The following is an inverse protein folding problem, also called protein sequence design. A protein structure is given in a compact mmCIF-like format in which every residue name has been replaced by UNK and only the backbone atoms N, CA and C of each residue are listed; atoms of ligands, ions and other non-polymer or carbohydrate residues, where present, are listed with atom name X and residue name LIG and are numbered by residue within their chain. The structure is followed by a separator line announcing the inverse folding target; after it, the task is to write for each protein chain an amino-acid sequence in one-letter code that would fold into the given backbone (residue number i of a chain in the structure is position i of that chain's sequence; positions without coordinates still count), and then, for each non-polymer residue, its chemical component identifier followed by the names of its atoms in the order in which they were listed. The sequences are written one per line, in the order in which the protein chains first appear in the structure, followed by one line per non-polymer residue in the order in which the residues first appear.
data_IF_503411994731
#
_entry.id   IF_503411994731
#
_cell.length_a   1.000
_cell.length_b   1.000
_cell.length_c   1.000
_cell.angle_alpha   90.00
_cell.angle_beta   90.00
_cell.angle_gamma   90.00
#
_symmetry.space_group_name_H-M   'P 1'
#
loop_
_entity.id
_entity.type
_entity.pdbx_description
1 polymer ?
#
# COMPACT_ATOMS: atom_id res chain seq x y z
N UNK A 1 46.90 1.21 -41.84
CA UNK A 1 46.35 2.45 -41.24
C UNK A 1 46.24 1.43 -39.58
N UNK A 2 47.01 2.23 -38.82
CA UNK A 2 47.59 2.07 -36.97
C UNK A 2 47.08 0.78 -36.15
N UNK A 3 47.94 0.34 -35.67
CA UNK A 3 48.02 0.27 -34.23
C UNK A 3 46.51 -0.37 -33.63
N UNK A 4 46.61 -1.20 -32.63
CA UNK A 4 47.65 -1.42 -32.05
C UNK A 4 47.04 -1.71 -30.23
N UNK A 5 47.15 -2.77 -29.23
CA UNK A 5 46.90 -3.18 -28.16
C UNK A 5 46.05 -2.45 -27.41
N UNK A 6 45.31 -2.86 -26.34
CA UNK A 6 45.73 -3.98 -25.32
C UNK A 6 44.55 -4.38 -24.34
N UNK A 7 44.45 -5.89 -23.79
CA UNK A 7 43.60 -6.43 -22.87
C UNK A 7 44.10 -6.41 -21.38
N UNK A 8 43.28 -5.75 -20.35
CA UNK A 8 43.98 -6.11 -19.36
C UNK A 8 42.48 -6.90 -18.59
N UNK A 9 42.65 -8.31 -18.64
CA UNK A 9 42.48 -8.91 -17.30
C UNK A 9 42.11 -8.25 -16.57
N UNK A 10 40.94 -8.30 -15.56
CA UNK A 10 40.59 -8.43 -13.99
C UNK A 10 40.67 -9.56 -13.33
N UNK A 11 41.43 -9.33 -12.54
CA UNK A 11 41.59 -10.66 -11.33
C UNK A 11 41.20 -10.56 -10.10
N UNK A 12 40.36 -11.40 -9.44
CA UNK A 12 39.38 -11.66 -8.19
C UNK A 12 40.56 -11.74 -7.18
N UNK A 13 40.98 -10.45 -6.23
CA UNK A 13 41.70 -10.94 -5.16
C UNK A 13 40.52 -10.96 -3.74
N UNK A 14 40.39 -12.51 -3.38
CA UNK A 14 39.69 -13.02 -1.83
C UNK A 14 40.08 -12.56 -1.08
N UNK A 15 39.82 -11.91 -0.08
CA UNK A 15 40.25 -11.08 1.24
C UNK A 15 39.60 -12.05 2.59
N UNK A 16 40.43 -13.11 2.69
CA UNK A 16 40.02 -14.08 4.64
C UNK A 16 40.89 -13.60 5.32
N UNK A 17 40.12 -13.14 6.48
CA UNK A 17 40.98 -13.07 7.84
C UNK A 17 40.01 -13.79 8.69
N UNK A 18 40.96 -15.11 9.49
CA UNK A 18 40.47 -16.12 10.35
C UNK A 18 41.22 -15.34 11.26
N UNK A 19 40.45 -15.41 12.88
CA UNK A 19 41.21 -15.45 13.91
C UNK A 19 40.20 -15.82 15.44
N UNK A 20 40.71 -16.88 15.23
CA UNK A 20 40.68 -17.75 16.66
C UNK A 20 41.41 -17.15 17.68
N UNK A 21 41.19 -16.92 18.86
CA UNK A 21 40.82 -17.88 20.00
C UNK A 21 41.86 -17.81 20.80
N UNK A 22 41.72 -17.53 22.45
CA UNK A 22 42.63 -17.75 23.22
C UNK A 22 41.64 -17.39 24.39
N UNK A 23 41.31 -18.93 25.19
CA UNK A 23 40.68 -19.40 26.37
C UNK A 23 41.62 -18.74 27.52
N UNK A 24 40.45 -18.57 28.81
CA UNK A 24 40.88 -19.27 29.99
C UNK A 24 39.57 -19.43 30.69
N UNK A 25 40.05 -20.32 31.67
CA UNK A 25 39.67 -21.22 32.37
C UNK A 25 38.46 -21.36 33.25
N UNK A 26 37.75 -21.85 33.78
CA UNK A 26 36.87 -21.67 35.22
C UNK A 26 35.88 -22.70 35.15
N UNK A 27 35.48 -23.78 36.18
CA UNK A 27 34.88 -24.95 36.36
C UNK A 27 33.53 -24.24 36.99
N UNK A 28 32.30 -25.13 36.38
CA UNK A 28 31.66 -26.56 36.85
C UNK A 28 30.22 -26.54 36.61
N UNK A 29 29.53 -27.39 36.23
CA UNK A 29 29.05 -28.47 36.63
C UNK A 29 28.34 -29.36 35.83
N UNK A 30 28.02 -30.67 35.47
CA UNK A 30 27.11 -31.41 34.42
C UNK A 30 25.73 -31.47 35.28
N UNK A 31 24.97 -31.18 33.53
CA UNK A 31 23.28 -31.70 34.26
C UNK A 31 23.06 -33.07 33.23
N UNK A 32 23.49 -34.07 33.66
CA UNK A 32 22.75 -35.15 32.93
C UNK A 32 22.08 -35.84 34.30
N UNK A 33 21.50 -35.55 35.30
CA UNK A 33 20.60 -36.40 35.93
C UNK A 33 18.95 -35.24 35.76
N UNK A 34 18.20 -35.92 34.99
CA UNK A 34 16.61 -36.45 34.97
C UNK A 34 15.97 -36.62 33.55
N UNK A 35 16.31 -38.07 33.40
CA UNK A 35 15.41 -38.19 32.36
C UNK A 35 15.41 -39.75 32.51
N UNK A 36 13.63 -40.39 32.61
CA UNK A 36 13.51 -41.59 33.07
C UNK A 36 13.17 -41.80 35.01
N UNK A 37 11.99 -41.69 35.51
CA UNK A 37 11.14 -42.52 35.28
C UNK A 37 9.90 -42.14 36.20
N UNK A 38 8.48 -41.99 36.27
CA UNK A 38 7.12 -42.78 35.76
C UNK A 38 5.94 -41.88 36.27
N UNK A 39 5.41 -41.67 34.83
CA UNK A 39 4.21 -42.48 35.03
C UNK A 39 2.63 -42.35 35.90
N UNK A 40 2.00 -41.96 35.14
CA UNK A 40 0.51 -41.69 36.29
C UNK A 40 -0.36 -40.79 37.25
N UNK A 41 -0.44 -40.07 36.36
CA UNK A 41 -1.60 -39.12 36.57
C UNK A 41 -2.46 -39.11 35.29
N UNK A 42 -3.58 -39.80 34.89
CA UNK A 42 -4.68 -38.69 34.33
C UNK A 42 -5.41 -38.02 34.76
N UNK A 43 -4.93 -36.87 33.83
CA UNK A 43 -5.43 -35.58 34.42
C UNK A 43 -6.44 -35.40 33.01
N UNK A 44 -7.76 -35.05 33.53
CA UNK A 44 -9.10 -35.24 32.23
C UNK A 44 -8.80 -33.88 31.45
N UNK A 45 -9.21 -34.02 30.06
CA UNK A 45 -9.34 -33.23 29.17
C UNK A 45 -10.46 -32.52 28.91
N UNK A 46 -10.25 -31.41 29.97
CA UNK A 46 -11.21 -30.56 29.93
C UNK A 46 -11.22 -29.02 30.78
N UNK A 47 -10.17 -28.16 30.19
CA UNK A 47 -10.09 -27.15 30.68
C UNK A 47 -9.05 -26.23 30.42
N UNK A 48 -8.09 -26.41 28.89
CA UNK A 48 -7.19 -25.27 28.97
C UNK A 48 -7.07 -24.56 27.51
N UNK A 49 -8.75 -25.09 26.49
CA UNK A 49 -8.40 -24.09 25.07
C UNK A 49 -9.65 -22.65 25.47
N UNK A 50 -9.01 -22.13 26.73
CA UNK A 50 -10.30 -20.98 27.20
C UNK A 50 -9.61 -19.56 27.57
N UNK A 51 -8.20 -19.69 28.00
CA UNK A 51 -7.28 -18.49 28.06
C UNK A 51 -7.07 -17.37 26.92
N UNK A 52 -6.07 -18.45 25.87
CA UNK A 52 -5.82 -17.51 24.49
C UNK A 52 -7.06 -17.32 23.80
N UNK A 53 -8.08 -17.45 24.03
CA UNK A 53 -9.80 -16.61 23.18
C UNK A 53 -10.00 -15.87 23.44
N UNK A 54 -10.11 -15.50 25.08
CA UNK A 54 -10.65 -14.36 25.49
C UNK A 54 -9.85 -13.21 25.81
N UNK A 55 -9.00 -13.25 25.79
CA UNK A 55 -7.60 -12.28 25.32
C UNK A 55 -7.70 -11.59 23.98
N UNK A 56 -7.64 -12.80 23.32
CA UNK A 56 -8.02 -12.33 21.64
C UNK A 56 -8.91 -11.74 21.41
N UNK A 57 -10.38 -12.17 22.09
CA UNK A 57 -11.58 -11.26 21.94
C UNK A 57 -11.49 -10.16 22.52
N UNK A 58 -11.07 -9.43 23.51
CA UNK A 58 -10.70 -8.68 24.15
C UNK A 58 -9.77 -7.44 23.61
N UNK A 59 -9.02 -7.83 22.92
CA UNK A 59 -7.75 -7.29 22.11
C UNK A 59 -8.71 -7.15 20.69
N UNK A 60 -9.36 -7.87 19.74
CA UNK A 60 -10.64 -7.55 18.86
C UNK A 60 -11.75 -6.65 19.39
N UNK A 61 -11.73 -6.67 20.08
CA UNK A 61 -13.03 -5.00 20.62
C UNK A 61 -12.21 -4.00 20.84
N UNK A 62 -11.35 -3.74 21.18
CA UNK A 62 -10.23 -2.41 21.52
C UNK A 62 -10.01 -1.61 20.53
N UNK A 63 -9.92 -1.99 19.38
CA UNK A 63 -9.35 -1.00 18.15
C UNK A 63 -10.81 -0.91 16.90
N UNK A 64 -11.62 -0.82 17.68
CA UNK A 64 -12.82 0.14 17.12
C UNK A 64 -12.52 1.37 17.28
N UNK A 65 -11.31 2.06 17.11
CA UNK A 65 -11.21 3.19 17.49
C UNK A 65 -11.96 3.96 16.02
N UNK A 66 -13.04 4.33 16.52
CA UNK A 66 -13.59 5.72 15.15
C UNK A 66 -12.88 6.68 14.88
N UNK A 67 -11.69 6.68 13.77
CA UNK A 67 -10.54 7.62 13.51
C UNK A 67 -11.43 8.66 13.23
N UNK A 68 -12.59 8.70 12.34
CA UNK A 68 -13.44 9.54 12.39
C UNK A 68 -13.72 10.81 13.83
N UNK A 69 -13.84 10.03 14.83
CA UNK A 69 -14.71 10.46 15.96
C UNK A 69 -13.23 11.19 16.98
N UNK A 70 -11.69 10.33 16.82
CA UNK A 70 -9.93 10.96 16.91
C UNK A 70 -10.11 12.04 16.04
N UNK A 71 -10.37 12.10 15.10
CA UNK A 71 -10.26 13.35 13.64
C UNK A 71 -11.15 14.31 14.07
N UNK A 72 -12.02 14.33 14.40
CA UNK A 72 -13.28 15.14 15.22
C UNK A 72 -12.49 16.09 16.52
N UNK A 73 -12.28 14.97 17.47
CA UNK A 73 -11.83 15.40 18.63
C UNK A 73 -10.20 16.49 19.08
N UNK A 74 -9.67 15.83 17.84
CA UNK A 74 -8.07 16.34 17.29
C UNK A 74 -8.00 18.01 16.88
N UNK A 75 -6.79 18.72 16.95
CA UNK A 75 -6.95 20.09 16.58
C UNK A 75 -5.80 20.19 15.58
N UNK A 76 -4.77 18.68 15.88
CA UNK A 76 -3.96 18.73 14.80
C UNK A 76 -3.54 17.34 14.50
N UNK A 77 -4.57 17.71 13.46
CA UNK A 77 -4.66 16.35 12.24
C UNK A 77 -3.54 15.75 11.80
N UNK A 78 -2.52 16.82 11.40
CA UNK A 78 -1.49 16.78 10.58
C UNK A 78 -0.47 15.55 11.44
N UNK A 79 -0.48 15.58 13.06
CA UNK A 79 0.63 14.71 13.62
C UNK A 79 -0.68 13.49 13.56
N UNK A 80 -1.54 12.81 12.94
CA UNK A 80 -2.23 11.69 13.25
C UNK A 80 -2.48 11.28 11.71
N UNK A 81 -2.45 11.33 10.57
CA UNK A 81 -3.09 11.31 9.39
C UNK A 81 -1.70 11.27 8.25
N UNK A 82 -1.52 10.47 7.96
CA UNK A 82 -0.49 10.20 6.92
C UNK A 82 -0.83 9.92 5.06
N UNK A 83 -0.86 10.67 4.61
CA UNK A 83 -1.63 10.87 3.01
C UNK A 83 -0.70 10.23 1.99
N UNK A 84 -1.23 8.73 1.25
CA UNK A 84 -0.57 8.15 0.42
C UNK A 84 -1.44 8.66 -0.78
N UNK A 85 -0.54 9.03 -1.71
CA UNK A 85 -1.25 8.77 -3.00
C UNK A 85 -1.04 7.75 -3.99
N UNK A 86 -2.15 6.77 -5.15
CA UNK A 86 -1.33 5.38 -5.25
C UNK A 86 -1.94 5.18 -6.62
N UNK A 87 -2.04 4.43 -7.47
CA UNK A 87 -2.27 3.97 -8.62
C UNK A 87 -1.96 2.73 -8.99
N UNK A 88 -2.54 1.56 -10.05
CA UNK A 88 -2.96 0.56 -10.04
C UNK A 88 -3.01 0.53 -11.32
N UNK A 89 -2.05 -0.34 -12.14
CA UNK A 89 -2.02 -1.05 -12.76
C UNK A 89 -2.67 -2.17 -13.62
N UNK A 90 -3.46 -2.61 -14.65
CA UNK A 90 -4.93 -3.87 -14.32
C UNK A 90 -4.68 -4.87 -15.48
N UNK A 91 -4.85 -5.86 -15.29
CA UNK A 91 -4.83 -7.24 -16.72
C UNK A 91 -6.37 -6.86 -17.62
N UNK A 92 -7.09 -5.64 -16.95
CA UNK A 92 -8.71 -5.80 -17.30
C UNK A 92 -9.22 -4.72 -16.54
N UNK A 93 -10.63 -4.24 -16.89
CA UNK A 93 -11.52 -3.81 -15.81
C UNK A 93 -12.05 -4.60 -15.00
N UNK A 94 -12.61 -6.02 -14.76
CA UNK A 94 -12.92 -6.93 -13.92
C UNK A 94 -12.59 -7.37 -12.41
N UNK A 95 -12.69 -6.30 -11.91
CA UNK A 95 -12.31 -5.92 -10.34
C UNK A 95 -12.53 -7.37 -9.59
N UNK A 96 -13.38 -8.43 -10.36
CA UNK A 96 -13.71 -9.90 -10.09
C UNK A 96 -12.62 -11.35 -10.63
N UNK A 97 -12.03 -10.27 -12.07
CA UNK A 97 -11.45 -11.90 -12.80
C UNK A 97 -9.97 -11.12 -12.72
N UNK A 98 -9.98 -9.93 -13.08
CA UNK A 98 -8.84 -9.58 -13.81
C UNK A 98 -7.54 -9.07 -12.06
N UNK A 99 -6.54 -8.75 -12.93
CA UNK A 99 -5.74 -8.85 -11.30
C UNK A 99 -3.98 -7.66 -11.90
N UNK A 100 -4.03 -7.03 -10.88
CA UNK A 100 -2.80 -6.01 -10.73
C UNK A 100 -1.47 -6.01 -11.08
N UNK A 101 -1.21 -5.48 -12.18
CA UNK A 101 0.47 -5.98 -12.85
C UNK A 101 0.85 -4.64 -12.33
N UNK A 102 0.68 -3.66 -11.77
CA UNK A 102 1.75 -2.63 -10.98
C UNK A 102 1.14 -2.29 -10.38
N UNK A 103 1.72 -1.67 -9.34
CA UNK A 103 1.11 -0.89 -7.79
C UNK A 103 2.37 0.48 -7.36
N UNK A 104 1.66 1.61 -7.52
CA UNK A 104 2.84 2.86 -7.16
C UNK A 104 1.91 3.45 -6.13
N UNK A 105 3.46 3.64 -5.20
CA UNK A 105 2.30 4.61 -3.67
C UNK A 105 3.33 5.94 -3.72
N UNK A 106 3.00 6.82 -3.46
CA UNK A 106 4.17 7.93 -2.75
C UNK A 106 3.49 8.55 -1.66
N UNK A 107 3.81 8.62 -0.25
CA UNK A 107 3.43 9.52 0.85
C UNK A 107 4.00 11.00 0.75
N UNK A 108 3.09 11.93 0.81
CA UNK A 108 3.18 13.38 0.54
C UNK A 108 4.00 13.86 1.39
N UNK A 109 4.02 13.37 2.90
CA UNK A 109 5.28 13.69 4.03
C UNK A 109 6.35 13.85 3.06
N UNK A 110 6.85 12.80 1.91
CA UNK A 110 8.06 12.83 1.87
C UNK A 110 9.27 12.29 2.50
N UNK A 111 10.21 12.70 2.48
CA UNK A 111 11.77 11.72 2.86
C UNK A 111 12.19 10.66 2.18
N UNK A 112 13.21 10.01 2.80
CA UNK A 112 13.44 8.65 1.97
C UNK A 112 12.74 7.37 1.87
N UNK A 113 12.83 7.14 1.03
CA UNK A 113 11.65 5.73 0.36
C UNK A 113 10.18 6.54 0.52
N UNK A 114 10.09 8.02 0.43
CA UNK A 114 8.87 8.11 0.40
C UNK A 114 7.66 7.71 -0.83
N UNK A 115 8.45 6.78 -1.74
CA UNK A 115 7.99 6.06 -3.13
C UNK A 115 8.26 4.98 -3.00
N UNK A 116 7.00 4.27 -3.16
CA UNK A 116 6.79 2.37 -3.30
C UNK A 116 6.96 2.57 -4.53
N UNK A 117 7.69 1.55 -5.93
CA UNK A 117 6.61 1.06 -7.27
C UNK A 117 7.13 -0.52 -7.02
N UNK A 118 6.40 -1.23 -7.88
CA UNK A 118 6.91 -2.49 -8.83
C UNK A 118 5.52 -3.37 -9.50
N UNK A 119 6.44 -4.12 -10.46
CA UNK A 119 5.22 -4.78 -10.97
C UNK A 119 4.77 -5.81 -10.09
N UNK A 120 3.77 -6.49 -10.90
CA UNK A 120 2.64 -7.85 -9.52
C UNK A 120 2.98 -8.88 -10.84
N UNK A 121 3.20 -10.00 -10.42
CA UNK A 121 2.96 -11.09 -11.32
C UNK A 121 1.53 -11.62 -11.46
N UNK A 122 0.92 -11.66 -12.25
CA UNK A 122 -0.87 -11.66 -11.78
C UNK A 122 -1.20 -13.00 -12.33
N UNK A 123 -0.13 -14.20 -12.52
CA UNK A 123 0.20 -15.68 -13.04
C UNK A 123 -0.83 -16.08 -14.13
N UNK A 124 -1.53 -14.61 -14.90
CA UNK A 124 -1.67 -14.64 -16.66
C UNK A 124 -1.30 -14.09 -17.23
N UNK A 125 -1.49 -14.20 -18.73
CA UNK A 125 -1.34 -13.64 -19.19
C UNK A 125 -1.58 -12.21 -19.37
N UNK A 126 -1.13 -11.26 -19.37
CA UNK A 126 -1.44 -9.34 -19.83
C UNK A 126 -1.36 -9.47 -21.21
N UNK A 127 -3.15 -9.25 -21.76
CA UNK A 127 -3.69 -8.90 -23.08
C UNK A 127 -3.56 -7.71 -23.67
N UNK A 128 -3.82 -6.95 -22.53
CA UNK A 128 -3.84 -5.59 -22.93
C UNK A 128 -2.64 -4.05 -22.52
N UNK A 129 -2.04 -4.66 -23.03
CA UNK A 129 0.01 -4.41 -23.19
C UNK A 129 -0.35 -3.00 -23.83
N UNK A 130 -1.00 -2.84 -24.18
CA UNK A 130 -1.09 -2.13 -25.46
C UNK A 130 -1.97 -0.62 -24.72
N UNK A 131 -2.01 -0.66 -23.06
CA UNK A 131 -2.93 0.50 -22.76
C UNK A 131 -1.87 1.33 -21.78
N UNK A 132 -1.25 0.16 -21.10
CA UNK A 132 -0.13 0.62 -19.99
C UNK A 132 1.83 0.13 -20.21
N UNK A 133 2.08 -0.46 -21.62
CA UNK A 133 2.71 -0.89 -21.76
C UNK A 133 3.74 -1.94 -21.28
N UNK A 134 2.88 -2.79 -20.28
CA UNK A 134 3.56 -3.61 -19.18
C UNK A 134 3.05 -5.49 -19.64
N UNK A 135 4.26 -6.51 -20.52
CA UNK A 135 4.20 -7.00 -21.54
C UNK A 135 4.15 -8.51 -20.46
N UNK A 136 3.43 -9.58 -20.96
CA UNK A 136 3.27 -10.23 -20.27
C UNK A 136 5.12 -11.01 -19.60
N UNK A 137 6.07 -10.76 -20.32
CA UNK A 137 7.30 -10.90 -20.52
C UNK A 137 8.10 -9.90 -18.95
N UNK A 138 7.48 -9.10 -18.72
CA UNK A 138 7.80 -8.28 -17.74
C UNK A 138 7.78 -8.87 -16.51
N UNK A 139 5.90 -8.85 -16.52
CA UNK A 139 6.06 -9.48 -15.05
C UNK A 139 5.91 -10.80 -14.83
N UNK A 140 6.52 -11.69 -15.69
CA UNK A 140 6.82 -13.05 -15.29
C UNK A 140 8.53 -13.19 -15.08
N UNK A 141 8.87 -11.95 -15.05
CA UNK A 141 10.59 -12.15 -14.40
C UNK A 141 10.63 -12.70 -12.77
N UNK A 142 11.52 -12.99 -12.79
CA UNK A 142 12.11 -13.92 -11.31
C UNK A 142 11.59 -12.96 -10.06
N UNK A 143 12.22 -11.64 -10.05
CA UNK A 143 12.21 -10.39 -9.40
C UNK A 143 10.84 -9.88 -9.30
N UNK A 144 10.25 -10.23 -9.90
CA UNK A 144 8.53 -9.96 -9.91
C UNK A 144 7.72 -10.30 -8.88
N UNK A 145 7.33 -9.76 -7.69
CA UNK A 145 6.68 -10.66 -6.73
C UNK A 145 5.15 -11.04 -7.45
N UNK A 146 4.87 -11.93 -6.59
CA UNK A 146 3.40 -12.50 -6.84
C UNK A 146 2.51 -11.84 -5.49
N UNK A 147 1.12 -11.43 -5.79
CA UNK A 147 0.27 -11.04 -4.84
C UNK A 147 0.57 -11.35 -3.57
N UNK A 148 0.35 -12.53 -3.64
CA UNK A 148 0.56 -13.04 -1.90
C UNK A 148 2.29 -12.74 -1.43
N UNK A 149 2.65 -12.52 -2.47
CA UNK A 149 4.41 -12.16 -1.55
C UNK A 149 4.37 -10.86 -1.28
N UNK A 150 3.77 -9.71 -2.40
CA UNK A 150 3.36 -8.63 -2.33
C UNK A 150 2.51 -8.10 -0.76
N UNK A 151 1.84 -8.49 -0.87
CA UNK A 151 0.99 -7.68 0.99
C UNK A 151 1.49 -7.59 1.68
N UNK A 152 2.78 -8.30 2.40
CA UNK A 152 3.27 -8.44 3.64
C UNK A 152 4.31 -7.28 3.30
N UNK A 153 4.88 -7.28 2.58
CA UNK A 153 5.79 -6.26 1.36
C UNK A 153 5.00 -4.71 1.90
N UNK A 154 3.96 -4.86 1.25
CA UNK A 154 2.75 -3.40 1.22
C UNK A 154 2.62 -3.01 2.43
N UNK A 155 1.71 -3.95 3.41
CA UNK A 155 1.59 -3.99 4.75
C UNK A 155 2.82 -3.37 5.79
N UNK A 156 3.94 -3.89 5.77
CA UNK A 156 4.83 -3.12 6.22
C UNK A 156 5.12 -1.56 5.48
N UNK A 157 5.84 -1.41 4.21
CA UNK A 157 5.93 -0.57 3.78
C UNK A 157 4.54 0.70 4.67
N UNK A 158 3.54 0.66 4.59
CA UNK A 158 2.32 1.33 4.49
C UNK A 158 2.82 1.53 6.03
N UNK A 159 2.87 0.60 6.80
CA UNK A 159 3.28 0.47 8.71
C UNK A 159 4.53 1.51 8.79
N UNK A 160 5.45 1.51 8.12
CA UNK A 160 6.76 2.26 8.48
C UNK A 160 6.36 3.81 8.25
N UNK A 161 5.43 4.02 6.90
CA UNK A 161 5.25 5.57 6.90
C UNK A 161 3.81 6.57 7.67
N UNK A 162 3.05 5.32 8.22
CA UNK A 162 2.08 5.55 9.44
C UNK A 162 2.14 6.33 10.74
N UNK A 163 1.82 7.32 11.11
CA UNK A 163 1.89 8.16 11.95
C UNK A 163 1.37 7.40 12.82
N UNK A 164 2.03 7.38 14.51
CA UNK A 164 1.60 6.65 15.65
C UNK A 164 0.62 6.81 15.86
N UNK A 165 -0.22 5.72 16.00
CA UNK A 165 -1.72 6.13 16.39
C UNK A 165 -2.54 6.69 15.78
N UNK A 166 -2.19 7.03 14.37
CA UNK A 166 -2.78 7.67 13.73
C UNK A 166 -3.35 6.68 12.23
N UNK A 167 -4.01 7.33 11.34
CA UNK A 167 -4.84 6.52 10.00
C UNK A 167 -4.01 7.17 8.89
N UNK A 168 -4.05 5.83 7.76
CA UNK A 168 -3.81 6.47 6.34
C UNK A 168 -4.41 6.44 5.10
N UNK A 169 -4.60 7.85 4.72
CA UNK A 169 -5.63 8.33 4.17
C UNK A 169 -4.76 8.12 2.38
N UNK A 170 -5.45 7.05 1.66
CA UNK A 170 -4.97 6.59 0.31
C UNK A 170 -6.24 7.49 -0.76
N UNK A 171 -5.31 7.79 -1.29
CA UNK A 171 -5.88 8.86 -2.39
C UNK A 171 -5.20 8.26 -3.85
N UNK A 172 -6.30 8.54 -4.78
CA UNK A 172 -6.73 7.47 -6.27
C UNK A 172 -7.67 8.48 -7.06
N UNK A 173 -7.54 8.32 -8.21
CA UNK A 173 -8.53 8.98 -8.89
C UNK A 173 -9.34 7.55 -10.10
N UNK A 174 -10.59 8.38 -9.61
CA UNK A 174 -11.65 7.08 -9.23
C UNK A 174 -11.45 6.30 -8.96
N UNK A 175 -10.80 6.22 -7.65
CA UNK A 175 -10.52 4.94 -6.53
C UNK A 175 -11.39 4.28 -6.08
N UNK A 176 -12.80 5.09 -6.23
CA UNK A 176 -14.27 4.19 -5.70
C UNK A 176 -14.82 3.31 -6.73
N UNK A 177 -14.14 3.02 -7.87
CA UNK A 177 -15.06 2.16 -8.85
C UNK A 177 -14.14 1.41 -9.22
N UNK A 178 -12.44 1.93 -9.27
CA UNK A 178 -11.34 1.18 -9.81
C UNK A 178 -10.45 0.51 -9.04
N UNK A 179 -9.29 1.21 -8.56
CA UNK A 179 -8.55 0.95 -8.10
C UNK A 179 -8.76 0.28 -6.30
N UNK A 180 -10.01 0.92 -6.01
CA UNK A 180 -10.08 0.21 -4.22
C UNK A 180 -10.44 -0.59 -4.53
N UNK A 181 -11.60 -1.08 -5.43
CA UNK A 181 -12.15 -2.49 -5.38
C UNK A 181 -10.76 -3.69 -6.05
N UNK A 182 -10.15 -3.19 -6.86
CA UNK A 182 -9.01 -4.22 -7.31
C UNK A 182 -8.00 -4.36 -6.15
N UNK A 183 -7.80 -3.27 -5.26
CA UNK A 183 -6.41 -3.82 -3.78
C UNK A 183 -7.37 -4.25 -3.46
N UNK A 184 -8.67 -4.40 -2.70
CA UNK A 184 -9.51 -4.85 -2.18
C UNK A 184 -9.91 -6.82 -2.22
N UNK A 185 -10.03 -6.67 -3.73
CA UNK A 185 -10.20 -8.12 -4.26
C UNK A 185 -8.78 -8.88 -3.75
N UNK A 186 -7.50 -8.18 -4.43
CA UNK A 186 -6.33 -8.60 -4.29
C UNK A 186 -5.83 -9.09 -2.96
N UNK A 187 -5.81 -8.32 -2.21
CA UNK A 187 -6.51 -8.66 -0.25
C UNK A 187 -6.88 -9.69 -0.43
N UNK A 188 -8.40 -9.73 -0.40
CA UNK A 188 -9.44 -11.03 -0.37
C UNK A 188 -8.92 -12.47 -0.97
N UNK A 189 -8.15 -12.14 -1.83
CA UNK A 189 -7.98 -13.35 -3.09
C UNK A 189 -6.58 -14.08 -1.85
N UNK A 190 -5.91 -13.42 -1.29
CA UNK A 190 -4.31 -13.83 -0.39
C UNK A 190 -5.34 -14.29 0.82
N UNK A 191 -6.69 -13.93 1.59
CA UNK A 191 -6.98 -14.19 3.03
C UNK A 191 -6.46 -13.78 4.11
N UNK A 192 -6.29 -11.75 3.51
CA UNK A 192 -5.94 -10.72 4.21
C UNK A 192 -6.81 -9.81 4.19
N UNK A 193 -7.40 -9.24 5.18
CA UNK A 193 -7.74 -7.78 5.29
C UNK A 193 -7.42 -6.59 5.43
N UNK A 194 -7.89 -5.97 4.92
CA UNK A 194 -7.54 -4.52 4.63
C UNK A 194 -7.13 -3.78 6.04
N UNK A 195 -6.08 -3.52 6.45
CA UNK A 195 -6.55 -2.91 7.74
C UNK A 195 -7.76 -1.92 8.16
N UNK A 196 -8.23 -1.58 9.00
CA UNK A 196 -9.56 -0.76 9.29
C UNK A 196 -9.23 0.60 9.40
N UNK A 197 -7.96 0.84 9.93
CA UNK A 197 -7.25 2.55 9.89
C UNK A 197 -6.61 2.89 8.37
N UNK A 198 -6.73 2.29 6.97
CA UNK A 198 -6.93 2.84 6.12
C UNK A 198 -8.18 3.01 5.72
N UNK A 199 -8.19 4.29 5.25
CA UNK A 199 -9.25 4.95 4.63
C UNK A 199 -8.67 5.33 3.52
N UNK A 200 -9.83 6.00 2.44
CA UNK A 200 -9.86 6.60 0.98
C UNK A 200 -10.50 7.74 0.77
N UNK A 201 -9.88 8.26 -0.32
CA UNK A 201 -10.18 9.19 -0.88
C UNK A 201 -10.11 9.29 -2.49
N UNK A 202 -11.09 9.44 -2.97
CA UNK A 202 -11.47 9.69 -4.57
C UNK A 202 -11.45 11.05 -4.80
N UNK A 203 -10.71 11.21 -5.80
CA UNK A 203 -9.82 12.22 -6.38
C UNK A 203 -11.07 12.99 -7.58
N UNK A 204 -11.78 11.89 -8.46
CA UNK A 204 -12.59 12.17 -9.57
C UNK A 204 -13.84 13.24 -9.19
N UNK A 205 -14.50 13.14 -7.89
CA UNK A 205 -15.64 14.04 -7.64
C UNK A 205 -15.07 15.38 -7.17
N UNK A 206 -13.96 15.49 -6.70
CA UNK A 206 -13.61 16.62 -6.28
C UNK A 206 -12.61 17.25 -7.58
N UNK A 207 -12.67 17.00 -8.81
CA UNK A 207 -12.49 16.76 -10.08
C UNK A 207 -13.18 18.05 -10.61
N UNK A 208 -14.54 17.07 -10.36
CA UNK A 208 -15.75 17.23 -11.00
C UNK A 208 -16.15 18.68 -10.83
N UNK A 209 -16.09 18.92 -8.71
CA UNK A 209 -16.47 19.74 -8.29
C UNK A 209 -15.63 21.15 -8.75
N UNK A 210 -14.39 21.17 -8.59
CA UNK A 210 -13.56 22.28 -8.75
C UNK A 210 -13.49 22.84 -10.40
N UNK A 211 -13.89 22.06 -11.49
CA UNK A 211 -14.47 22.39 -12.52
C UNK A 211 -15.63 23.12 -12.64
N UNK A 212 -16.75 22.52 -12.25
CA UNK A 212 -18.21 23.34 -11.66
C UNK A 212 -17.58 24.59 -10.76
N UNK A 213 -16.87 24.55 -10.32
CA UNK A 213 -16.91 25.96 -9.25
C UNK A 213 -16.37 27.31 -10.23
N UNK A 214 -15.64 26.92 -11.19
CA UNK A 214 -14.97 27.22 -12.22
C UNK A 214 -16.11 27.92 -13.50
N UNK A 215 -17.04 27.62 -13.26
CA UNK A 215 -18.04 27.59 -14.45
C UNK A 215 -18.12 26.70 -15.49
N UNK A 216 -17.21 25.65 -15.22
CA UNK A 216 -17.26 24.56 -16.71
C UNK A 216 -18.73 23.67 -16.26
N UNK A 217 -19.02 23.14 -17.56
CA UNK A 217 -19.92 21.93 -17.68
C UNK A 217 -19.26 20.28 -17.49
N UNK A 218 -18.75 20.08 -16.60
CA UNK A 218 -17.78 18.88 -16.38
C UNK A 218 -18.67 17.07 -17.25
N UNK A 219 -17.88 17.24 -18.29
CA UNK A 219 -18.02 15.50 -19.09
C UNK A 219 -17.52 14.49 -18.34
N UNK A 220 -17.39 12.81 -18.10
CA UNK A 220 -16.79 12.19 -17.80
C UNK A 220 -14.79 12.24 -18.47
N UNK A 221 -15.04 12.66 -19.73
CA UNK A 221 -13.43 12.88 -20.32
C UNK A 221 -12.93 14.39 -19.86
N UNK A 222 -13.61 15.26 -19.67
CA UNK A 222 -13.10 16.55 -18.48
C UNK A 222 -12.51 16.39 -17.54
N UNK A 223 -12.61 15.46 -16.72
CA UNK A 223 -12.57 14.99 -15.10
C UNK A 223 -11.62 13.92 -15.08
N UNK A 224 -10.92 13.56 -16.64
CA UNK A 224 -9.97 12.69 -16.44
C UNK A 224 -8.73 12.88 -15.55
N UNK A 225 -7.70 12.43 -15.17
CA UNK A 225 -6.25 12.48 -14.67
C UNK A 225 -5.92 13.61 -15.49
N UNK A 226 -5.70 12.97 -16.88
CA UNK A 226 -5.33 13.80 -18.04
C UNK A 226 -5.57 14.99 -17.98
N UNK A 227 -7.16 14.88 -17.95
CA UNK A 227 -7.88 16.22 -18.24
C UNK A 227 -7.71 17.26 -17.41
N UNK A 228 -7.67 16.94 -16.09
CA UNK A 228 -7.48 17.96 -15.11
C UNK A 228 -5.98 18.23 -14.87
N UNK A 229 -4.94 16.98 -15.44
CA UNK A 229 -3.55 17.69 -15.59
C UNK A 229 -3.53 18.70 -16.54
N UNK A 230 -3.99 18.90 -17.48
CA UNK A 230 -3.71 19.65 -18.43
C UNK A 230 -4.55 21.22 -18.23
N UNK A 231 -5.63 21.10 -17.85
CA UNK A 231 -6.12 21.80 -17.27
C UNK A 231 -5.51 22.84 -16.35
N UNK A 232 -4.60 22.65 -15.08
CA UNK A 232 -4.23 22.98 -14.63
C UNK A 232 -2.63 23.38 -14.84
N UNK A 233 -2.11 23.05 -15.80
CA UNK A 233 -0.90 22.82 -16.45
C UNK A 233 0.07 22.61 -16.02
N UNK A 234 -0.07 21.48 -15.44
CA UNK A 234 0.72 20.11 -14.59
C UNK A 234 1.53 20.09 -15.58
N UNK A 235 2.87 19.48 -15.45
CA UNK A 235 4.06 19.05 -16.21
C UNK A 235 3.89 17.62 -16.38
N UNK A 236 3.73 16.99 -17.55
CA UNK A 236 4.02 15.09 -17.19
C UNK A 236 5.64 15.38 -16.88
N UNK A 237 5.74 14.23 -16.02
CA UNK A 237 7.13 13.75 -16.13
C UNK A 237 6.79 11.92 -16.49
N UNK A 238 7.47 11.68 -17.29
CA UNK A 238 7.68 10.27 -17.94
C UNK A 238 6.52 10.27 -18.60
N UNK A 239 6.15 8.85 -19.26
CA UNK A 239 5.37 8.31 -20.20
C UNK A 239 3.89 8.34 -19.13
N UNK A 240 2.78 8.51 -20.06
CA UNK A 240 0.90 8.36 -19.38
C UNK A 240 1.12 6.83 -19.36
N UNK A 241 0.27 5.96 -18.45
CA UNK A 241 0.15 4.82 -18.16
C UNK A 241 1.09 4.08 -17.63
N UNK A 242 1.73 4.79 -16.30
CA UNK A 242 2.73 3.92 -15.50
C UNK A 242 2.56 4.49 -14.20
N UNK A 243 2.25 3.42 -13.86
CA UNK A 243 1.69 3.78 -12.11
C UNK A 243 2.29 5.19 -11.62
N UNK A 244 3.57 4.93 -11.16
CA UNK A 244 4.28 5.90 -10.90
C UNK A 244 3.79 7.42 -11.30
N UNK A 245 3.88 7.56 -12.86
CA UNK A 245 4.07 8.68 -13.51
C UNK A 245 2.44 9.73 -13.10
N UNK A 246 1.32 8.52 -13.24
CA UNK A 246 0.03 8.79 -12.69
C UNK A 246 -0.11 9.35 -10.81
N UNK A 247 0.65 8.78 -10.67
CA UNK A 247 0.97 9.09 -8.84
C UNK A 247 1.23 10.38 -8.36
N UNK A 248 2.53 10.60 -9.74
CA UNK A 248 2.97 11.94 -9.48
C UNK A 248 2.12 13.38 -10.28
N UNK A 249 1.40 12.73 -11.07
CA UNK A 249 0.52 13.59 -11.81
C UNK A 249 -0.93 14.26 -10.24
N UNK A 250 -1.51 12.88 -9.85
CA UNK A 250 -2.21 12.88 -9.21
C UNK A 250 -1.67 13.59 -7.82
N UNK A 251 -0.64 13.58 -7.62
CA UNK A 251 0.10 14.07 -6.24
C UNK A 251 -0.50 15.96 -6.40
N UNK A 252 0.24 16.10 -7.42
CA UNK A 252 -0.27 17.38 -7.88
C UNK A 252 -1.04 18.09 -8.14
N UNK A 253 -2.10 17.09 -9.01
CA UNK A 253 -3.42 17.45 -9.05
C UNK A 253 -4.17 17.84 -7.64
N UNK A 254 -4.37 16.79 -7.08
CA UNK A 254 -4.63 16.63 -5.78
C UNK A 254 -4.72 18.03 -4.86
N UNK A 255 -3.51 18.21 -4.56
CA UNK A 255 -2.53 19.45 -4.37
C UNK A 255 -3.36 20.50 -4.61
N UNK A 256 -3.49 20.85 -5.70
CA UNK A 256 -3.93 21.76 -6.54
C UNK A 256 -6.42 21.61 -6.43
N UNK A 257 -6.27 20.83 -6.19
CA UNK A 257 -8.07 20.60 -5.71
C UNK A 257 -8.41 20.85 -4.80
N UNK A 258 -7.42 20.80 -3.57
CA UNK A 258 -7.56 20.64 -2.24
C UNK A 258 -7.19 22.43 -1.39
N UNK A 259 -6.99 23.02 -2.66
CA UNK A 259 -6.53 24.77 -2.47
C UNK A 259 -7.54 24.89 -2.93
N UNK A 260 -7.98 25.03 -4.41
CA UNK A 260 -9.16 25.41 -5.11
C UNK A 260 -10.50 25.38 -4.28
N UNK A 261 -11.06 24.41 -3.94
CA UNK A 261 -11.95 23.82 -3.00
C UNK A 261 -12.01 24.17 -1.68
N UNK A 262 -10.69 24.35 -1.20
CA UNK A 262 -10.12 25.09 0.16
C UNK A 262 -10.59 24.23 1.61
N UNK A 263 -10.61 22.60 0.89
CA UNK A 263 -10.59 21.84 1.61
C UNK A 263 -9.26 21.11 3.17
N UNK A 264 -9.75 21.29 4.00
CA UNK A 264 -8.80 21.40 4.94
C UNK A 264 -9.22 19.33 5.31
N UNK A 265 -7.48 19.14 6.05
CA UNK A 265 -7.47 17.96 6.20
C UNK A 265 -8.56 17.21 6.96
N UNK A 266 -9.37 17.74 7.71
CA UNK A 266 -9.96 17.28 8.34
C UNK A 266 -11.58 16.90 7.66
N UNK A 267 -11.70 17.91 6.40
CA UNK A 267 -13.04 17.31 5.02
C UNK A 267 -12.67 16.15 4.26
N UNK A 268 -11.20 16.26 4.17
CA UNK A 268 -10.79 15.25 3.34
C UNK A 268 -11.05 13.83 3.89
N UNK A 269 -10.64 13.42 5.65
CA UNK A 269 -11.22 12.68 5.80
C UNK A 269 -12.44 12.48 6.55
N UNK A 270 -13.28 13.28 6.80
CA UNK A 270 -14.50 13.06 6.82
C UNK A 270 -15.17 12.51 5.27
N UNK A 271 -15.83 13.16 4.22
CA UNK A 271 -15.78 12.07 2.98
C UNK A 271 -15.17 10.99 2.29
N UNK A 272 -13.75 10.30 3.35
CA UNK A 272 -13.12 9.64 2.67
C UNK A 272 -14.05 8.01 3.51
N UNK A 273 -13.75 7.10 2.47
CA UNK A 273 -14.18 5.66 2.87
C UNK A 273 -13.74 4.55 2.92
N UNK A 274 -13.90 3.43 4.11
CA UNK A 274 -13.30 2.56 3.96
C UNK A 274 -13.24 1.21 3.13
N UNK A 275 -12.67 0.39 3.05
CA UNK A 275 -12.91 -0.53 2.49
C UNK A 275 -14.22 -1.53 2.39
N UNK A 276 -14.61 -1.69 3.56
CA UNK A 276 -15.52 -2.73 3.79
C UNK A 276 -17.44 -1.33 3.29
N UNK A 277 -17.10 0.10 2.82
CA UNK A 277 -17.96 0.55 2.41
C UNK A 277 -18.17 0.41 0.62
N UNK A 278 -17.44 -0.09 -0.03
CA UNK A 278 -16.86 -0.51 -1.09
C UNK A 278 -18.40 -1.32 -1.70
N UNK A 279 -18.86 -1.05 -2.65
CA UNK A 279 -20.33 -1.98 -2.98
C UNK A 279 -21.33 -1.84 -2.58
N UNK A 280 -21.42 -0.94 -1.21
CA UNK A 280 -22.81 -0.36 -0.03
C UNK A 280 -23.19 1.28 -1.22
N UNK A 281 -24.13 1.24 -1.48
CA UNK A 281 -24.85 2.72 -2.00
C UNK A 281 -25.08 3.61 -0.94
N UNK A 282 -23.91 4.35 -1.28
CA UNK A 282 -24.35 5.96 0.22
C UNK A 282 -25.77 5.80 0.32
N UNK A 283 -26.35 6.17 1.16
CA UNK A 283 -27.53 6.58 1.53
C UNK A 283 -27.17 8.00 1.59
N UNK A 284 -28.03 8.55 0.52
CA UNK A 284 -27.95 10.52 0.49
C UNK A 284 -28.24 10.87 2.40
N UNK A 285 -27.24 11.15 3.12
CA UNK A 285 -27.91 12.14 3.53
C UNK A 285 -28.16 13.73 3.59
N UNK A 286 -29.88 13.73 3.72
CA UNK A 286 -30.83 14.68 3.35
C UNK A 286 -30.40 16.14 4.25
N UNK A 287 -29.67 16.34 3.82
CA UNK A 287 -29.57 17.97 4.80
C UNK A 287 -30.31 19.25 3.90
#
# INVERSE_FOLDING_TARGET
MLDGGNSRKWTRRSVTTNTQGRNKSGQCSDPRKLRQEILDVTVSTSATLNLNKIETSQYQQIQHFDIRQLIAQNKDLASLVTVIVFDTETTGFSRERDHIVEIALQDLQGGENSTFQTLVNPECRVLNSHIHGITTNMVNRPDVPRMEDLIPILLKYVKSRQKPGGCVLFVAHNARTFDVPFLCNAFRRCGVDIPSDWLFKDTLPMGREAMKSEGSKPSSRSISLQALREHLGIPLDGSAHRAMSDVKVLAAVFQRLTFMLKLPLASLVEDAFTASEIGTPKKKSSR
#
